data_IF_585600110558
#
_entry.id   IF_585600110558
#
_cell.length_a   1.000
_cell.length_b   1.000
_cell.length_c   1.000
_cell.angle_alpha   90.00
_cell.angle_beta   90.00
_cell.angle_gamma   90.00
#
_symmetry.space_group_name_H-M   'P 1'
#
loop_
_entity.id
_entity.type
_entity.pdbx_description
1 polymer ?
#
# COMPACT_ATOMS: atom_id res chain seq x y z
N UNK A 1 0.18 -11.37 -1.17
CA UNK A 1 0.31 -10.80 0.35
C UNK A 1 1.72 -10.92 1.38
N UNK A 2 2.19 -10.12 2.23
CA UNK A 2 3.49 -10.57 2.93
C UNK A 2 3.30 -9.77 4.01
N UNK A 3 2.55 -9.50 4.98
CA UNK A 3 2.93 -8.78 6.29
C UNK A 3 3.67 -9.15 7.39
N UNK A 4 3.87 -8.01 7.60
CA UNK A 4 4.90 -7.60 8.90
C UNK A 4 4.30 -6.59 10.05
N UNK A 5 2.87 -6.61 9.88
CA UNK A 5 1.97 -5.62 10.81
C UNK A 5 2.49 -5.96 12.17
N UNK A 6 2.42 -7.21 12.33
CA UNK A 6 2.60 -7.72 14.02
C UNK A 6 3.90 -7.62 14.35
N UNK A 7 5.09 -7.25 13.81
CA UNK A 7 6.55 -7.02 13.69
C UNK A 7 6.56 -5.59 14.30
N UNK A 8 6.46 -5.04 13.06
CA UNK A 8 6.89 -3.37 12.80
C UNK A 8 7.43 -3.38 11.66
N UNK A 9 8.08 -2.51 11.69
CA UNK A 9 8.87 -1.81 9.99
C UNK A 9 7.78 -0.52 9.37
N UNK A 10 8.42 0.53 9.07
CA UNK A 10 8.29 1.55 7.78
C UNK A 10 7.88 1.27 6.61
N UNK A 11 8.91 0.17 5.78
CA UNK A 11 8.56 -0.09 4.60
C UNK A 11 9.80 -0.97 4.65
N UNK A 12 9.34 -2.38 3.70
CA UNK A 12 10.11 -3.03 2.85
C UNK A 12 10.04 -3.45 1.72
N UNK A 13 11.02 -4.38 0.91
CA UNK A 13 11.04 -4.30 -0.78
C UNK A 13 10.83 -5.84 -0.50
N UNK A 14 9.38 -6.64 -0.83
CA UNK A 14 8.98 -7.87 -0.82
C UNK A 14 9.74 -8.53 -1.99
N UNK A 15 10.20 -9.76 -1.79
CA UNK A 15 10.16 -10.60 -3.75
C UNK A 15 9.11 -11.18 -3.80
N UNK A 16 8.82 -10.91 -5.10
CA UNK A 16 7.57 -11.81 -6.00
C UNK A 16 8.22 -13.16 -5.86
N UNK A 17 6.72 -13.82 -5.79
CA UNK A 17 6.85 -15.01 -5.68
C UNK A 17 6.79 -16.02 -6.89
N UNK A 18 7.72 -15.98 -8.12
CA UNK A 18 7.34 -16.40 -9.48
C UNK A 18 6.75 -17.73 -9.14
N UNK A 19 5.81 -17.94 -9.73
CA UNK A 19 4.83 -17.09 -11.10
C UNK A 19 4.42 -16.35 -11.15
N UNK A 20 3.67 -15.31 -9.80
CA UNK A 20 3.16 -14.29 -9.54
C UNK A 20 3.88 -13.10 -10.27
N UNK A 21 3.04 -11.93 -10.50
CA UNK A 21 3.85 -11.07 -11.08
C UNK A 21 4.12 -9.87 -10.15
N UNK A 22 3.34 -10.00 -9.33
CA UNK A 22 3.85 -8.67 -7.88
C UNK A 22 3.27 -9.21 -6.49
N UNK A 23 3.91 -8.69 -5.26
CA UNK A 23 3.61 -8.73 -4.43
C UNK A 23 3.80 -7.35 -3.22
N UNK A 24 2.32 -7.47 -2.72
CA UNK A 24 2.12 -6.84 -1.93
C UNK A 24 2.85 -6.60 -0.26
N UNK A 25 3.52 -5.96 0.40
CA UNK A 25 4.13 -5.71 1.21
C UNK A 25 3.44 -4.94 2.27
N UNK A 26 2.93 -4.96 3.75
CA UNK A 26 2.32 -4.42 4.48
C UNK A 26 3.09 -4.27 5.73
N UNK A 27 3.62 -3.08 6.31
CA UNK A 27 4.25 -3.01 7.93
C UNK A 27 2.87 -2.35 8.80
N UNK A 28 3.45 -2.21 10.07
CA UNK A 28 2.83 -1.90 10.85
C UNK A 28 1.96 -0.64 10.77
N UNK A 29 0.61 -0.34 10.65
CA UNK A 29 0.05 0.96 10.84
C UNK A 29 0.52 2.08 11.65
N UNK A 30 0.59 3.30 11.82
CA UNK A 30 1.09 4.08 12.99
C UNK A 30 0.33 5.07 12.92
N UNK A 31 -0.44 6.15 13.92
CA UNK A 31 -0.45 7.60 14.06
C UNK A 31 0.40 8.48 13.53
N UNK A 32 -0.29 9.16 12.61
CA UNK A 32 0.93 10.21 11.48
C UNK A 32 -0.36 11.49 11.31
N UNK A 33 0.69 12.72 11.40
CA UNK A 33 0.23 13.70 11.33
C UNK A 33 -0.23 13.65 9.49
N UNK A 34 -1.25 14.16 9.03
CA UNK A 34 -1.28 14.09 7.40
C UNK A 34 -2.12 16.07 7.41
N UNK A 35 -1.60 16.43 6.50
CA UNK A 35 -1.99 17.44 6.03
C UNK A 35 -3.46 17.54 5.00
N UNK A 36 -4.51 17.97 5.67
CA UNK A 36 -5.82 18.39 5.08
C UNK A 36 -5.99 19.33 4.56
N UNK A 37 -5.64 20.40 4.27
CA UNK A 37 -4.93 21.49 3.43
C UNK A 37 -5.38 22.72 4.55
N UNK A 38 -5.60 22.46 5.80
CA UNK A 38 -5.67 23.78 6.61
C UNK A 38 -5.07 23.21 7.97
N UNK A 39 -4.70 21.70 8.32
CA UNK A 39 -4.50 21.41 9.66
C UNK A 39 -4.22 20.44 9.58
N UNK A 40 -2.79 19.61 10.47
CA UNK A 40 -2.23 18.38 10.78
C UNK A 40 -3.40 17.96 11.62
N UNK A 41 -3.96 16.71 10.83
CA UNK A 41 -4.76 15.54 11.47
C UNK A 41 -4.20 14.22 11.67
N UNK A 42 -4.28 13.70 13.10
CA UNK A 42 -4.13 12.92 13.19
C UNK A 42 -4.67 11.34 12.43
N UNK A 43 -3.76 10.83 11.81
CA UNK A 43 -4.85 9.79 10.75
C UNK A 43 -3.70 8.38 11.13
N UNK A 44 -4.50 7.12 10.82
CA UNK A 44 -3.62 5.88 11.29
C UNK A 44 -3.95 5.77 9.55
N UNK A 45 -2.10 5.64 9.11
CA UNK A 45 -1.64 5.71 8.38
C UNK A 45 -1.37 3.72 7.82
N UNK A 46 -1.53 3.32 7.06
CA UNK A 46 -0.95 1.90 6.57
C UNK A 46 0.55 1.75 5.37
N UNK A 47 1.53 1.96 5.92
CA UNK A 47 2.28 1.84 4.72
C UNK A 47 1.93 0.59 3.91
N UNK A 48 2.36 0.50 2.70
CA UNK A 48 2.17 -0.55 1.62
C UNK A 48 3.65 -0.01 1.03
N UNK A 49 4.04 -1.48 0.38
CA UNK A 49 4.69 -1.58 -0.65
C UNK A 49 4.61 -2.59 -1.71
N UNK A 50 4.78 -2.09 -2.81
CA UNK A 50 4.27 -2.81 -4.26
C UNK A 50 6.08 -3.23 -4.95
N UNK A 51 6.03 -4.36 -5.12
CA UNK A 51 7.68 -5.08 -5.90
C UNK A 51 6.27 -5.86 -6.83
N UNK A 52 6.73 -5.80 -8.14
CA UNK A 52 6.07 -6.05 -9.74
C UNK A 52 7.60 -6.23 -10.23
N UNK A 53 7.05 -7.62 -11.36
CA UNK A 53 8.13 -7.59 -12.47
C UNK A 53 7.60 -6.32 -13.20
N UNK A 54 8.60 -5.73 -13.59
CA UNK A 54 9.14 -4.65 -14.66
C UNK A 54 8.50 -5.21 -16.14
N UNK A 55 8.62 -6.64 -16.67
CA UNK A 55 8.85 -7.26 -17.54
C UNK A 55 7.19 -7.62 -18.18
N UNK A 56 6.49 -7.50 -17.44
CA UNK A 56 5.05 -7.67 -17.17
C UNK A 56 3.93 -6.40 -17.06
N UNK A 57 4.69 -5.55 -15.95
CA UNK A 57 3.97 -4.55 -15.13
C UNK A 57 4.86 -3.16 -15.54
N UNK A 58 3.73 -2.42 -16.03
CA UNK A 58 5.12 -0.89 -16.15
C UNK A 58 4.78 -0.28 -14.76
N UNK A 59 5.37 0.88 -14.71
CA UNK A 59 5.16 1.79 -13.40
C UNK A 59 4.17 2.13 -13.44
N UNK A 60 3.25 2.96 -14.36
CA UNK A 60 2.17 3.60 -14.71
C UNK A 60 0.83 2.70 -14.08
N UNK A 61 0.98 1.33 -14.53
CA UNK A 61 -0.06 0.21 -13.96
C UNK A 61 0.51 0.16 -12.25
N UNK A 62 1.45 0.13 -11.88
CA UNK A 62 1.74 -0.12 -10.73
C UNK A 62 1.33 0.73 -10.01
N UNK A 63 1.68 2.25 -10.17
CA UNK A 63 1.17 3.29 -9.47
C UNK A 63 -0.28 3.37 -9.63
N UNK A 64 -1.47 3.16 -10.74
CA UNK A 64 -2.99 3.04 -10.79
C UNK A 64 -3.38 2.14 -9.79
N UNK A 65 -2.72 1.07 -9.68
CA UNK A 65 -3.00 0.12 -8.98
C UNK A 65 -3.08 0.34 -7.36
N UNK A 66 -1.68 1.04 -6.85
CA UNK A 66 -1.67 1.28 -5.64
C UNK A 66 -2.83 2.62 -5.11
N UNK A 67 -3.25 3.37 -6.22
CA UNK A 67 -3.81 4.03 -5.81
C UNK A 67 -5.20 3.82 -5.14
N UNK A 68 -5.76 3.13 -6.41
CA UNK A 68 -7.23 2.14 -6.42
C UNK A 68 -7.05 1.44 -5.07
N UNK A 69 -6.39 1.15 -4.73
CA UNK A 69 -6.00 0.21 -3.57
C UNK A 69 -6.18 0.89 -2.25
N UNK A 70 -5.38 2.41 -2.28
CA UNK A 70 -5.27 3.07 -1.15
C UNK A 70 -6.80 3.79 -1.05
N UNK A 71 -7.69 4.02 -2.39
CA UNK A 71 -9.00 4.35 -2.19
C UNK A 71 -9.97 3.18 -1.76
N UNK A 72 -9.75 2.17 -1.84
CA UNK A 72 -10.35 1.36 -1.56
C UNK A 72 -10.88 1.14 -0.04
N UNK A 73 -9.30 1.39 0.72
CA UNK A 73 -9.06 1.35 1.89
C UNK A 73 -9.14 2.21 2.48
N UNK A 74 -9.39 3.00 2.01
CA UNK A 74 -9.61 4.69 2.98
C UNK A 74 -11.40 4.08 2.91
N UNK A 75 -11.89 3.79 1.98
CA UNK A 75 -13.04 3.55 2.37
C UNK A 75 -14.27 2.46 1.26
N UNK A 76 -14.45 1.37 2.60
CA UNK A 76 -14.60 -0.01 2.25
C UNK A 76 -15.79 0.28 1.09
N UNK A 77 -16.34 1.01 1.30
CA UNK A 77 -17.92 1.28 0.53
C UNK A 77 -17.84 1.25 -0.83
N UNK A 78 -16.56 1.51 -1.50
CA UNK A 78 -16.11 1.63 -2.70
C UNK A 78 -15.48 0.33 -3.48
N UNK A 79 -15.55 -0.94 -2.30
CA UNK A 79 -15.82 -2.45 -2.50
C UNK A 79 -16.66 -3.16 -3.51
N UNK A 80 -17.75 -2.40 -2.87
CA UNK A 80 -19.28 -2.86 -3.59
C UNK A 80 -19.83 -1.92 -4.65
N UNK A 81 -19.04 -0.94 -5.49
CA UNK A 81 -19.35 -0.15 -6.49
C UNK A 81 -18.39 -0.78 -7.85
#
# INVERSE_FOLDING_TARGET
ISSLGGIGGTAFTPLVNAPEVAILGVTRSRMMPVWNGKEFLPRLMLPMDLTYDHRVIDGAQAARFMVDLCEILSDMRRMSL
#
